data_IF_330948499356
#
_entry.id   IF_330948499356
#
_cell.length_a   1.000
_cell.length_b   1.000
_cell.length_c   1.000
_cell.angle_alpha   90.00
_cell.angle_beta   90.00
_cell.angle_gamma   90.00
#
_symmetry.space_group_name_H-M   'P 1'
#
loop_
_entity.id
_entity.type
_entity.pdbx_description
1 polymer ?
#
# COMPACT_ATOMS: atom_id res chain seq x y z
N UNK A 1 -30.86 3.46 7.50
CA UNK A 1 -30.85 3.53 5.87
C UNK A 1 -29.06 3.88 6.21
N UNK A 2 -27.93 3.18 6.06
CA UNK A 2 -27.15 3.06 6.31
C UNK A 2 -26.00 4.48 4.90
N UNK A 3 -25.30 5.37 5.80
CA UNK A 3 -25.21 6.52 4.41
C UNK A 3 -23.42 5.74 4.72
N UNK A 4 -23.47 5.35 3.53
CA UNK A 4 -21.99 5.49 2.97
C UNK A 4 -21.03 6.89 2.74
N UNK A 5 -20.27 7.25 3.91
CA UNK A 5 -19.66 8.60 3.58
C UNK A 5 -18.76 7.74 2.50
N UNK A 6 -18.87 8.67 1.03
CA UNK A 6 -17.65 8.57 0.21
C UNK A 6 -17.21 10.08 -0.19
N UNK A 7 -15.71 10.04 1.14
CA UNK A 7 -15.09 10.98 1.07
C UNK A 7 -13.59 10.68 1.25
N UNK A 8 -12.63 11.12 0.48
CA UNK A 8 -12.06 10.79 0.17
C UNK A 8 -10.68 10.87 -1.09
N UNK A 9 -11.10 12.08 -2.11
CA UNK A 9 -10.26 12.01 -3.44
C UNK A 9 -8.88 12.56 -2.71
N UNK A 10 -8.24 11.82 -3.14
CA UNK A 10 -6.73 12.85 -2.68
C UNK A 10 -6.54 14.06 -3.30
N UNK A 11 -5.69 15.16 -2.08
CA UNK A 11 -5.91 16.27 -2.86
C UNK A 11 -4.35 16.22 -3.45
N UNK A 12 -4.15 16.60 -4.19
CA UNK A 12 -3.36 16.90 -5.06
C UNK A 12 -2.79 18.11 -4.67
N UNK A 13 -1.27 17.72 -3.88
CA UNK A 13 -0.67 19.31 -3.41
C UNK A 13 0.32 19.23 -4.99
N UNK A 14 0.18 20.94 -5.56
CA UNK A 14 0.63 20.86 -6.80
C UNK A 14 2.27 21.02 -6.28
N UNK A 15 2.85 20.55 -7.01
CA UNK A 15 4.36 20.86 -7.34
C UNK A 15 5.44 19.31 -6.94
N UNK A 16 5.26 18.36 -6.12
CA UNK A 16 5.95 17.04 -6.04
C UNK A 16 5.56 16.10 -6.55
N UNK A 17 6.28 14.99 -7.43
CA UNK A 17 5.71 13.94 -7.85
C UNK A 17 5.58 13.47 -6.67
N UNK A 18 4.77 13.55 -5.74
CA UNK A 18 4.80 12.40 -4.19
C UNK A 18 4.72 10.44 -5.41
N UNK A 19 5.62 9.72 -5.06
CA UNK A 19 5.35 8.51 -5.21
C UNK A 19 3.95 7.99 -4.83
N UNK A 20 2.83 7.84 -4.95
CA UNK A 20 2.18 7.19 -4.28
C UNK A 20 1.94 5.19 -4.60
N UNK A 21 2.85 5.10 -3.80
CA UNK A 21 2.67 3.51 -3.53
C UNK A 21 2.82 3.64 -1.89
N UNK A 22 1.35 3.48 -1.06
CA UNK A 22 1.12 3.80 0.13
C UNK A 22 0.25 1.82 0.68
N UNK A 23 0.41 1.56 1.49
CA UNK A 23 0.04 0.05 2.02
C UNK A 23 -0.44 0.87 3.44
N UNK A 24 -2.13 0.87 3.20
CA UNK A 24 -2.52 0.66 4.68
C UNK A 24 -3.37 -0.10 5.49
N UNK A 25 -3.77 -0.10 6.22
CA UNK A 25 -4.94 -0.67 7.29
C UNK A 25 -5.87 -0.40 7.61
N UNK A 26 -7.09 -0.16 7.19
CA UNK A 26 -8.20 0.49 7.48
C UNK A 26 -8.76 -0.44 8.58
N UNK A 27 -9.50 0.52 9.58
CA UNK A 27 -10.29 -0.50 10.79
C UNK A 27 -9.72 -1.43 11.61
N UNK A 28 -7.95 -0.84 11.83
CA UNK A 28 -7.10 -1.94 12.49
C UNK A 28 -7.04 -2.40 13.84
N UNK A 29 -8.31 -1.23 14.56
CA UNK A 29 -8.69 -2.37 15.61
C UNK A 29 -9.38 -3.03 15.94
N UNK A 30 -10.25 -3.50 15.07
CA UNK A 30 -11.28 -4.64 14.60
C UNK A 30 -10.16 -5.62 14.22
N UNK A 31 -9.23 -5.92 13.74
CA UNK A 31 -8.23 -7.06 13.72
C UNK A 31 -8.47 -8.20 14.21
N UNK A 32 -8.85 -8.14 15.52
CA UNK A 32 -9.23 -9.64 16.14
C UNK A 32 -10.96 -10.02 15.98
N UNK A 33 -11.34 -9.41 15.29
CA UNK A 33 -13.10 -9.48 14.67
C UNK A 33 -12.66 -10.25 13.33
N UNK A 34 -11.47 -9.78 12.54
CA UNK A 34 -11.70 -10.28 10.87
C UNK A 34 -12.22 -9.26 9.90
N UNK A 35 -12.16 -7.88 10.74
CA UNK A 35 -12.54 -6.51 9.75
C UNK A 35 -11.73 -5.83 9.70
N UNK A 36 -10.72 -5.94 9.61
CA UNK A 36 -9.74 -4.83 9.05
C UNK A 36 -9.70 -5.14 7.43
N UNK A 37 -9.42 -4.08 6.73
CA UNK A 37 -9.14 -3.96 5.61
C UNK A 37 -7.68 -3.33 5.02
N UNK A 38 -6.98 -4.02 4.15
CA UNK A 38 -5.58 -3.60 3.40
C UNK A 38 -6.32 -3.10 2.02
N UNK A 39 -5.85 -1.80 2.35
CA UNK A 39 -5.75 -0.76 0.83
C UNK A 39 -4.59 -0.48 0.50
N UNK A 40 -4.66 -0.38 -1.36
CA UNK A 40 -3.30 -0.28 -1.55
C UNK A 40 -3.61 0.79 -2.65
N UNK A 41 -2.55 1.65 -2.34
CA UNK A 41 -2.75 3.01 -3.01
C UNK A 41 -1.89 2.71 -3.88
N UNK A 42 -1.67 3.44 -5.39
CA UNK A 42 -0.72 3.37 -5.94
C UNK A 42 -0.52 4.03 -7.42
N UNK A 43 0.26 4.61 -7.99
CA UNK A 43 0.21 5.90 -9.47
C UNK A 43 0.76 4.60 -10.26
N UNK A 44 0.68 5.45 -11.28
CA UNK A 44 1.06 4.31 -12.71
C UNK A 44 2.48 3.97 -12.38
N UNK A 45 3.45 4.71 -12.26
CA UNK A 45 4.20 4.17 -12.23
C UNK A 45 4.73 2.96 -10.91
N UNK A 46 4.44 3.24 -9.49
CA UNK A 46 4.27 2.14 -8.46
C UNK A 46 3.61 0.99 -9.38
N UNK A 47 2.22 1.16 -10.11
CA UNK A 47 1.66 0.02 -10.51
C UNK A 47 2.79 -0.95 -11.50
N UNK A 48 3.55 -0.17 -12.37
CA UNK A 48 4.66 -0.69 -13.29
C UNK A 48 5.67 -1.91 -12.49
N UNK A 49 6.32 -0.99 -11.38
CA UNK A 49 7.25 -1.32 -10.71
C UNK A 49 6.94 -2.77 -9.78
N UNK A 50 5.32 -3.20 -8.86
CA UNK A 50 4.33 -4.11 -8.71
C UNK A 50 4.79 -4.95 -9.63
N UNK A 51 3.89 -4.65 -10.73
CA UNK A 51 3.49 -5.78 -12.11
C UNK A 51 5.37 -6.27 -12.18
N UNK A 52 6.00 -5.68 -12.29
CA UNK A 52 7.95 -6.25 -12.76
C UNK A 52 7.95 -7.05 -11.41
N UNK A 53 8.07 -6.49 -10.22
CA UNK A 53 8.47 -7.50 -9.15
C UNK A 53 7.95 -9.02 -9.09
N UNK A 54 6.80 -9.02 -9.19
CA UNK A 54 5.26 -9.85 -9.34
C UNK A 54 5.58 -10.89 -10.01
N UNK A 55 5.92 -10.60 -11.54
CA UNK A 55 6.63 -11.22 -13.10
C UNK A 55 8.07 -11.82 -12.28
N UNK A 56 8.89 -11.22 -11.47
CA UNK A 56 10.39 -11.91 -11.16
C UNK A 56 9.84 -13.18 -10.31
N UNK A 57 8.90 -12.82 -9.37
CA UNK A 57 8.42 -13.50 -8.52
C UNK A 57 8.01 -14.60 -8.96
N UNK A 58 6.84 -14.46 -9.90
CA UNK A 58 6.85 -16.32 -10.81
C UNK A 58 7.92 -16.63 -11.27
N UNK A 59 9.12 -16.23 -11.75
CA UNK A 59 10.08 -16.57 -12.33
C UNK A 59 11.21 -17.49 -11.14
N UNK A 60 11.25 -16.49 -10.34
CA UNK A 60 12.64 -16.81 -9.22
C UNK A 60 12.19 -17.68 -8.13
N UNK A 61 10.68 -17.76 -7.81
CA UNK A 61 10.40 -17.91 -6.76
C UNK A 61 10.73 -17.35 -5.52
N UNK A 62 10.39 -17.77 -4.17
CA UNK A 62 9.94 -17.35 -2.99
C UNK A 62 9.58 -15.87 -2.41
N UNK A 63 9.89 -14.97 -2.17
CA UNK A 63 9.20 -13.53 -2.02
C UNK A 63 9.90 -12.49 -2.60
N UNK A 64 8.64 -11.34 -2.75
CA UNK A 64 9.14 -9.98 -2.89
C UNK A 64 9.13 -8.79 -1.63
N UNK A 65 10.09 -7.65 -1.63
CA UNK A 65 9.96 -7.15 -0.60
C UNK A 65 9.36 -5.99 -0.93
N UNK A 66 8.56 -5.06 -0.65
CA UNK A 66 8.34 -2.72 -0.76
C UNK A 66 8.56 -2.62 0.46
N UNK A 67 9.27 -1.59 0.51
CA UNK A 67 9.94 -0.62 1.99
C UNK A 67 9.83 0.65 2.22
N UNK A 68 8.82 0.81 2.75
CA UNK A 68 9.24 2.51 3.17
C UNK A 68 10.57 3.42 3.80
N UNK A 69 11.11 4.20 3.32
CA UNK A 69 12.26 5.16 3.78
C UNK A 69 12.90 4.42 4.71
N UNK A 70 11.99 4.23 6.04
CA UNK A 70 12.60 4.12 7.44
C UNK A 70 12.53 2.90 7.44
N UNK A 71 12.26 1.62 6.84
CA UNK A 71 12.90 0.23 7.00
C UNK A 71 13.83 0.21 5.51
N UNK A 72 14.49 1.26 5.13
CA UNK A 72 15.51 0.86 4.16
C UNK A 72 15.14 1.06 3.20
N UNK A 73 13.81 0.63 2.26
CA UNK A 73 13.39 0.85 1.11
C UNK A 73 13.10 2.17 1.11
N UNK A 74 12.37 2.38 -0.34
CA UNK A 74 11.77 3.30 -1.19
C UNK A 74 10.53 3.13 -2.55
N UNK A 75 10.67 2.10 -2.11
CA UNK A 75 9.46 1.84 -2.76
C UNK A 75 7.91 2.06 -1.72
N UNK A 76 7.35 2.36 -0.53
CA UNK A 76 6.40 2.65 -0.17
C UNK A 76 6.69 4.27 0.16
N UNK A 77 5.16 4.69 0.49
CA UNK A 77 5.57 5.91 0.96
C UNK A 77 5.17 5.90 2.50
N UNK A 78 5.56 6.50 3.22
CA UNK A 78 5.35 7.16 4.68
C UNK A 78 4.33 8.32 5.44
N UNK A 79 3.69 8.36 4.39
CA UNK A 79 2.78 9.19 4.32
C UNK A 79 1.49 8.45 3.73
N UNK A 80 0.44 8.17 4.65
CA UNK A 80 -0.77 7.47 4.30
C UNK A 80 -1.56 8.65 3.20
N UNK A 81 -2.35 7.69 2.72
CA UNK A 81 -3.22 8.80 1.37
C UNK A 81 -4.45 9.01 2.17
N UNK A 82 -5.02 8.05 3.29
CA UNK A 82 -6.22 8.45 3.80
C UNK A 82 -6.08 8.68 5.18
N UNK A 83 -6.70 9.71 5.68
CA UNK A 83 -6.73 10.06 6.76
C UNK A 83 -7.57 9.23 7.54
N UNK A 84 -6.73 8.83 8.67
CA UNK A 84 -7.24 7.45 10.18
C UNK A 84 -6.83 5.94 9.79
N UNK A 85 -6.02 6.21 8.56
CA UNK A 85 -5.72 4.88 7.96
C UNK A 85 -4.18 4.51 8.95
N UNK A 86 -4.40 3.38 9.07
CA UNK A 86 -2.69 2.91 9.71
C UNK A 86 -1.25 2.75 8.64
N UNK A 87 -0.10 3.25 8.20
CA UNK A 87 0.54 2.80 7.26
C UNK A 87 1.29 1.57 7.43
N UNK A 88 1.46 0.63 6.77
CA UNK A 88 2.39 -0.30 6.76
C UNK A 88 3.28 -0.20 6.00
N UNK A 89 4.71 0.03 6.97
CA UNK A 89 6.04 0.61 5.86
C UNK A 89 6.87 -0.90 5.26
N UNK A 90 6.10 -2.07 5.42
CA UNK A 90 6.84 -3.15 4.82
C UNK A 90 5.89 -3.98 4.48
N UNK A 91 5.20 -4.34 3.15
CA UNK A 91 4.83 -5.06 2.13
C UNK A 91 5.76 -6.51 2.21
N UNK A 92 5.91 -7.43 2.48
CA UNK A 92 6.27 -8.79 2.16
C UNK A 92 5.04 -9.55 0.81
N UNK A 93 5.13 -9.92 -0.43
CA UNK A 93 4.36 -11.17 -0.80
C UNK A 93 5.57 -12.59 -1.55
N UNK A 94 4.53 -13.33 -0.71
CA UNK A 94 5.19 -14.84 -0.87
C UNK A 94 4.24 -15.56 -2.30
N UNK A 95 5.30 -16.03 -2.57
CA UNK A 95 4.64 -17.18 -3.46
C UNK A 95 4.50 -18.77 -3.08
N UNK A 96 3.33 -18.92 -2.44
CA UNK A 96 3.25 -20.64 -1.58
C UNK A 96 2.85 -21.74 -2.75
N UNK A 97 3.65 -22.90 -2.87
CA UNK A 97 2.75 -23.78 -3.43
C UNK A 97 1.82 -24.94 -3.03
#
# INVERSE_FOLDING_TARGET
MAGFATEGVPTQVKGETHVVFSVEVRDVDLWREGKLEVEIYLDKSALQDLLFQLNQLETAGDHCHFMAPAWGGNELSETPMIEGNVIANHLKITLVE
#
